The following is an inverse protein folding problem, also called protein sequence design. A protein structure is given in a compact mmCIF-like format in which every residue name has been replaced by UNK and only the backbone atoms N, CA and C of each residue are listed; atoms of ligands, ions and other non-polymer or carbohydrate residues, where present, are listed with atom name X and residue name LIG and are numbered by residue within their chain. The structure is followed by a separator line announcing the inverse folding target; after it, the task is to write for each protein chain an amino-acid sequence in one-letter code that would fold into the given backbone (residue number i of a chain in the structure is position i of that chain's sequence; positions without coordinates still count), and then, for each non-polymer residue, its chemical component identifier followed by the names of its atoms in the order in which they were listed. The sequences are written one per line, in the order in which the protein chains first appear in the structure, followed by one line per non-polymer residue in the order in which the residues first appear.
data_IF_176912044102
#
_entry.id   IF_176912044102
#
_cell.length_a   1.000
_cell.length_b   1.000
_cell.length_c   1.000
_cell.angle_alpha   90.00
_cell.angle_beta   90.00
_cell.angle_gamma   90.00
#
_symmetry.space_group_name_H-M   'P 1'
#
loop_
_entity.id
_entity.type
_entity.pdbx_description
1 polymer ?
#
# COMPACT_ATOMS: atom_id res chain seq x y z
N UNK A 1 31.30 -8.05 0.80
CA UNK A 1 30.25 -6.88 0.73
C UNK A 1 28.60 -7.24 -0.71
N UNK A 2 27.65 -7.25 -0.43
CA UNK A 2 26.90 -7.01 -1.64
C UNK A 2 26.27 -5.97 -1.47
N UNK A 3 26.65 -5.78 -3.11
CA UNK A 3 26.36 -4.65 -4.05
C UNK A 3 24.82 -4.18 -4.36
N UNK A 4 24.16 -3.68 -3.45
CA UNK A 4 22.91 -3.66 -3.20
C UNK A 4 22.45 -2.56 -3.78
N UNK A 5 21.19 -2.81 -5.22
CA UNK A 5 21.11 -1.80 -6.08
C UNK A 5 19.22 -1.47 -6.06
N UNK A 6 18.62 -2.25 -5.47
CA UNK A 6 17.38 -2.17 -5.18
C UNK A 6 16.44 -2.86 -4.35
N UNK A 7 15.99 -1.93 -3.77
CA UNK A 7 14.59 -2.67 -2.49
C UNK A 7 13.37 -2.50 -2.66
N UNK A 8 12.77 -3.58 -2.18
CA UNK A 8 10.98 -3.56 -2.44
C UNK A 8 10.47 -3.79 -1.04
N UNK A 9 9.93 -3.09 -0.33
CA UNK A 9 8.84 -3.34 0.72
C UNK A 9 7.85 -3.43 0.54
N UNK A 10 7.58 -5.22 0.74
CA UNK A 10 5.88 -5.35 0.29
C UNK A 10 5.20 -5.94 1.20
N UNK A 11 6.00 -6.28 2.87
CA UNK A 11 5.31 -7.38 3.69
C UNK A 11 4.74 -6.47 4.34
N UNK A 12 3.63 -7.25 5.28
CA UNK A 12 2.85 -6.32 5.77
C UNK A 12 1.91 -7.66 6.51
N UNK A 13 1.30 -7.08 7.69
CA UNK A 13 0.22 -7.68 8.58
C UNK A 13 -1.06 -7.08 8.24
N UNK A 14 -2.27 -7.44 8.29
CA UNK A 14 -3.69 -7.48 8.26
C UNK A 14 -4.55 -7.75 8.95
N UNK A 15 -5.48 -7.36 9.31
CA UNK A 15 -6.69 -7.79 10.43
C UNK A 15 -8.00 -7.40 10.56
N UNK A 16 -9.36 -8.22 10.23
CA UNK A 16 -10.21 -7.50 9.79
C UNK A 16 -11.03 -7.72 11.49
N UNK A 17 -12.26 -6.54 11.67
CA UNK A 17 -12.79 -6.49 13.31
C UNK A 17 -12.43 -5.49 13.96
N UNK A 18 -13.59 -5.21 14.89
CA UNK A 18 -13.62 -3.74 15.96
C UNK A 18 -12.26 -4.01 16.41
N UNK A 19 -11.88 -2.59 16.94
CA UNK A 19 -10.55 -2.27 17.68
C UNK A 19 -10.53 -2.97 18.63
N UNK A 20 -12.06 -3.04 19.67
CA UNK A 20 -11.50 -3.33 20.67
C UNK A 20 -12.16 -4.97 20.82
N UNK A 21 -12.46 -5.75 19.75
CA UNK A 21 -12.52 -7.07 19.71
C UNK A 21 -11.25 -7.56 19.25
N UNK A 22 -10.57 -7.06 18.54
CA UNK A 22 -9.36 -7.61 17.99
C UNK A 22 -8.01 -7.59 19.48
N UNK A 23 -7.64 -8.92 19.21
CA UNK A 23 -6.61 -9.11 20.64
C UNK A 23 -5.31 -8.30 20.04
N UNK A 24 -4.75 -7.58 21.60
CA UNK A 24 -3.56 -6.81 21.78
C UNK A 24 -2.22 -7.21 20.73
N UNK A 25 -2.17 -8.36 20.97
CA UNK A 25 -1.00 -9.28 20.44
C UNK A 25 -0.79 -8.93 18.86
N UNK A 26 -1.97 -8.75 17.90
CA UNK A 26 -2.44 -8.82 16.27
C UNK A 26 -2.16 -7.38 16.12
N UNK A 27 -2.71 -6.45 16.87
CA UNK A 27 -2.43 -4.96 17.01
C UNK A 27 -1.06 -4.26 16.79
N UNK A 28 0.06 -5.05 17.94
CA UNK A 28 1.60 -5.41 18.14
C UNK A 28 1.99 -5.39 16.91
N UNK A 29 1.79 -6.70 16.65
CA UNK A 29 2.46 -7.20 15.66
C UNK A 29 2.08 -6.39 13.89
N UNK A 30 1.35 -5.76 14.15
CA UNK A 30 0.66 -5.50 12.40
C UNK A 30 1.61 -3.78 12.81
N UNK A 31 1.66 -3.06 14.02
CA UNK A 31 2.65 -2.06 14.22
C UNK A 31 3.56 -2.58 13.87
N UNK A 32 4.36 -3.51 14.47
CA UNK A 32 5.69 -3.66 14.27
C UNK A 32 6.36 -4.29 12.58
N UNK A 33 5.15 -5.24 12.09
CA UNK A 33 5.71 -5.61 10.40
C UNK A 33 5.48 -4.10 9.77
N UNK A 34 4.12 -3.34 9.54
CA UNK A 34 3.50 -2.25 8.77
C UNK A 34 4.47 -0.62 9.49
N UNK A 35 4.95 -0.86 10.40
CA UNK A 35 5.35 0.44 10.83
C UNK A 35 7.08 0.55 11.03
N UNK A 36 7.13 -0.25 11.96
CA UNK A 36 8.27 -0.65 12.52
C UNK A 36 9.91 -1.13 11.90
N UNK A 37 9.53 -2.03 11.18
CA UNK A 37 10.07 -2.85 10.59
C UNK A 37 10.44 -2.26 9.35
N UNK A 38 8.79 -1.79 8.92
CA UNK A 38 9.11 -0.99 7.45
C UNK A 38 10.24 0.46 7.28
N UNK A 39 9.69 1.20 8.73
CA UNK A 39 11.17 2.00 8.86
C UNK A 39 12.67 1.74 9.15
N UNK A 40 12.85 0.56 9.96
CA UNK A 40 14.07 -0.44 9.88
C UNK A 40 14.43 -0.56 8.62
N UNK A 41 13.90 -0.94 7.48
CA UNK A 41 14.37 -1.28 6.24
C UNK A 41 14.65 0.08 5.33
N UNK A 42 13.15 0.60 5.06
CA UNK A 42 13.51 1.96 4.52
C UNK A 42 14.76 2.87 4.98
N UNK A 43 14.97 2.91 6.49
CA UNK A 43 16.47 4.17 6.91
C UNK A 43 17.66 3.40 6.37
N UNK A 44 17.61 2.02 6.69
CA UNK A 44 19.23 0.84 6.06
C UNK A 44 19.07 1.10 4.89
N UNK A 45 17.92 0.84 3.86
CA UNK A 45 18.81 1.20 2.01
C UNK A 45 18.80 2.05 1.76
N UNK A 46 18.06 3.01 2.18
CA UNK A 46 18.18 5.03 2.36
C UNK A 46 19.57 5.51 2.20
N UNK A 47 20.01 5.42 3.48
CA UNK A 47 21.30 5.14 4.02
C UNK A 47 22.55 4.52 2.66
N UNK A 48 22.78 3.33 2.26
CA UNK A 48 23.23 2.60 1.84
C UNK A 48 23.20 3.67 0.52
N UNK A 49 22.15 3.59 -0.31
CA UNK A 49 21.60 4.44 -1.59
C UNK A 49 22.15 5.73 -1.74
N UNK A 50 21.80 6.71 -0.52
CA UNK A 50 22.43 7.65 -0.44
C UNK A 50 24.33 7.25 -0.41
N UNK A 51 24.70 6.88 0.11
CA UNK A 51 26.19 6.87 0.07
C UNK A 51 26.94 6.60 -0.94
N UNK A 52 25.79 5.46 -1.39
CA UNK A 52 26.84 4.91 -3.04
C UNK A 52 26.64 5.97 -4.55
N UNK A 53 25.47 7.36 -3.80
CA UNK A 53 24.65 8.14 -5.06
C UNK A 53 23.95 6.86 -6.56
N UNK A 54 23.27 5.77 -5.89
CA UNK A 54 23.06 4.91 -6.77
C UNK A 54 22.03 3.68 -6.18
N UNK A 55 20.57 3.72 -6.46
CA UNK A 55 19.94 2.47 -6.16
C UNK A 55 18.22 3.24 -6.15
N UNK A 56 17.54 2.20 -5.91
CA UNK A 56 15.84 2.32 -6.04
C UNK A 56 15.30 1.38 -5.34
N UNK A 57 14.29 2.20 -4.51
CA UNK A 57 13.18 1.07 -3.57
C UNK A 57 11.71 1.82 -4.15
N UNK A 58 11.03 0.87 -4.09
CA UNK A 58 9.23 0.34 -4.29
C UNK A 58 9.01 0.03 -2.77
N UNK A 59 8.22 0.96 -2.22
CA UNK A 59 7.36 0.50 -1.09
C UNK A 59 5.91 1.00 -1.63
N UNK A 60 5.36 -0.32 -0.86
CA UNK A 60 4.04 -0.74 -1.21
C UNK A 60 2.88 0.01 0.38
N UNK A 61 2.16 0.47 -0.40
CA UNK A 61 0.67 1.12 0.05
C UNK A 61 -0.15 0.31 -0.65
N UNK A 62 -1.49 0.66 -0.14
CA UNK A 62 -3.25 0.79 -0.12
C UNK A 62 -3.94 1.52 -0.33
N UNK A 63 -5.47 1.17 -1.25
CA UNK A 63 -5.74 2.13 -1.42
C UNK A 63 -6.54 2.57 0.16
N UNK A 64 -6.55 1.74 0.95
CA UNK A 64 -7.07 1.75 2.54
C UNK A 64 -6.18 3.12 3.12
N UNK A 65 -4.85 3.05 2.46
CA UNK A 65 -4.09 3.95 3.22
C UNK A 65 -4.49 5.83 2.11
N UNK A 66 -4.90 5.58 1.53
CA UNK A 66 -5.42 6.91 1.01
C UNK A 66 -6.69 7.40 1.74
N UNK A 67 -7.81 6.44 1.41
CA UNK A 67 -9.06 6.59 2.92
C UNK A 67 -8.96 5.47 3.44
N UNK A 68 -10.04 5.87 4.59
CA UNK A 68 -10.04 5.12 6.05
C UNK A 68 -11.20 3.53 5.91
N UNK A 69 -11.35 2.85 5.95
CA UNK A 69 -11.61 1.60 5.71
C UNK A 69 -12.63 0.99 7.68
N UNK A 70 -13.34 1.31 7.64
CA UNK A 70 -13.91 0.38 8.81
C UNK A 70 -13.62 -0.67 8.91
N UNK A 71 -13.62 -1.28 10.51
CA UNK A 71 -12.73 -2.94 10.78
C UNK A 71 -11.52 -3.05 10.08
N UNK A 72 -10.78 -2.33 9.68
CA UNK A 72 -9.34 -2.26 9.13
C UNK A 72 -8.39 -1.34 9.39
N UNK A 73 -9.05 -0.74 9.95
CA UNK A 73 -8.27 0.72 10.18
C UNK A 73 -7.09 1.11 10.63
N UNK A 74 -6.50 -0.06 11.54
CA UNK A 74 -4.76 -0.09 11.72
C UNK A 74 -4.23 -0.64 10.75
N UNK A 75 -4.40 -1.25 9.70
CA UNK A 75 -3.67 -1.64 8.60
C UNK A 75 -3.78 -0.49 7.33
N UNK A 76 -5.23 0.34 7.53
CA UNK A 76 -5.03 1.41 6.51
C UNK A 76 -4.27 2.43 7.25
N UNK A 77 -4.08 3.14 8.51
CA UNK A 77 -2.86 3.72 9.43
C UNK A 77 -1.36 3.12 8.73
N UNK A 78 -1.70 1.91 9.20
CA UNK A 78 0.04 1.38 8.34
C UNK A 78 0.10 1.71 6.75
N UNK A 79 -0.97 1.35 6.36
CA UNK A 79 -0.48 1.85 4.99
C UNK A 79 -0.38 3.22 4.19
N UNK A 80 -0.94 4.27 4.99
CA UNK A 80 -1.18 5.30 5.33
C UNK A 80 0.35 6.31 5.51
N UNK A 81 0.68 5.36 6.26
CA UNK A 81 2.71 5.82 7.06
C UNK A 81 3.47 5.81 6.19
N UNK A 82 3.51 4.29 5.43
CA UNK A 82 4.25 3.81 4.33
C UNK A 82 3.70 4.93 2.82
N UNK A 83 2.71 5.34 2.32
CA UNK A 83 2.54 6.15 1.77
C UNK A 83 3.11 7.51 2.15
N UNK A 84 2.61 8.10 3.13
CA UNK A 84 2.85 9.58 3.23
C UNK A 84 4.71 9.58 3.67
N UNK A 85 5.33 8.64 4.50
CA UNK A 85 6.99 8.66 4.70
C UNK A 85 7.48 8.40 2.85
N UNK A 86 7.04 7.58 2.38
CA UNK A 86 7.88 7.23 1.32
C UNK A 86 7.72 8.51 -0.01
N UNK A 87 6.39 9.38 -0.26
CA UNK A 87 6.33 9.96 -1.07
C UNK A 87 6.83 11.70 -0.34
N UNK A 88 7.00 11.44 1.10
CA UNK A 88 8.23 12.70 1.38
C UNK A 88 9.62 12.41 1.17
N UNK A 89 10.57 11.35 0.96
CA UNK A 89 11.54 10.38 0.63
C UNK A 89 11.96 10.56 -0.77
N UNK A 90 10.69 10.20 -1.56
CA UNK A 90 11.07 10.69 -2.85
C UNK A 90 11.18 11.68 -3.35
N UNK A 91 10.21 12.63 -3.05
CA UNK A 91 10.91 14.18 -3.24
C UNK A 91 11.95 14.50 -2.76
N UNK A 92 12.50 14.32 -1.65
CA UNK A 92 14.22 14.42 -1.12
C UNK A 92 14.82 14.09 -1.51
N UNK A 93 15.15 12.94 -2.51
CA UNK A 93 16.11 11.87 -3.68
C UNK A 93 15.72 12.49 -4.96
N UNK A 94 14.58 13.54 -5.23
CA UNK A 94 14.54 13.83 -7.14
C UNK A 94 15.96 14.46 -7.60
N UNK A 95 17.16 14.83 -6.72
CA UNK A 95 17.80 15.89 -7.43
C UNK A 95 19.29 14.38 -6.91
N UNK A 96 19.31 13.47 -6.97
CA UNK A 96 20.33 12.12 -6.29
C UNK A 96 20.02 11.44 -7.72
N UNK A 97 21.12 10.23 -7.43
CA UNK A 97 20.81 9.08 -8.48
C UNK A 97 20.08 8.02 -7.89
N UNK A 98 18.99 8.02 -6.87
CA UNK A 98 18.09 7.42 -6.39
C UNK A 98 16.76 7.25 -6.31
N UNK A 99 16.11 6.66 -7.15
CA UNK A 99 14.80 6.22 -7.63
C UNK A 99 14.36 5.66 -6.20
N UNK A 100 13.10 6.94 -5.55
CA UNK A 100 12.18 6.56 -4.59
C UNK A 100 10.49 6.44 -4.99
N UNK A 101 9.86 5.49 -5.07
CA UNK A 101 8.80 5.41 -5.67
C UNK A 101 7.85 4.84 -4.35
N UNK A 102 6.51 4.60 -4.28
CA UNK A 102 5.26 4.28 -3.43
C UNK A 102 4.52 3.87 -4.80
N UNK A 103 4.17 2.25 -4.72
CA UNK A 103 2.76 2.07 -5.65
C UNK A 103 1.73 1.63 -4.40
N UNK A 104 0.82 2.03 -4.30
CA UNK A 104 -0.40 2.23 -3.78
C UNK A 104 -1.24 1.14 -4.76
N UNK A 105 -1.53 0.01 -4.08
CA UNK A 105 -2.54 -1.08 -4.02
C UNK A 105 -3.93 -0.87 -4.16
N UNK A 106 -5.07 -1.51 -4.53
CA UNK A 106 -6.12 -2.14 -4.87
C UNK A 106 -6.30 -3.70 -4.53
N UNK A 107 -7.45 -3.99 -5.06
CA UNK A 107 -7.23 -5.65 -4.85
C UNK A 107 -6.38 -6.26 -5.81
N UNK A 108 -5.74 -7.42 -5.64
CA UNK A 108 -4.42 -7.52 -6.17
C UNK A 108 -4.95 -9.20 -5.55
N UNK A 109 -4.80 -10.01 -6.88
CA UNK A 109 -4.75 -12.02 -7.34
C UNK A 109 -3.59 -12.17 -6.08
N UNK A 110 -3.40 -12.40 -5.35
CA UNK A 110 -2.36 -13.05 -4.50
C UNK A 110 -2.99 -14.30 -4.30
N UNK A 111 -2.24 -15.43 -3.62
CA UNK A 111 -2.51 -16.89 -2.83
C UNK A 111 -3.05 -16.63 -1.71
N UNK A 112 -3.00 -15.50 -0.95
CA UNK A 112 -3.45 -15.11 0.50
C UNK A 112 -4.57 -14.65 -0.37
N UNK A 113 -5.30 -14.10 -0.67
CA UNK A 113 -6.73 -13.53 -1.89
C UNK A 113 -7.43 -14.78 -2.37
N UNK A 114 -6.59 -15.27 -3.06
CA UNK A 114 -7.10 -16.43 -3.65
C UNK A 114 -7.84 -17.62 -2.09
N UNK A 115 -7.07 -17.84 -1.37
CA UNK A 115 -7.33 -18.28 -0.54
C UNK A 115 -8.47 -18.25 1.16
N UNK A 116 -9.07 -16.69 0.80
CA UNK A 116 -9.45 -16.17 1.33
C UNK A 116 -10.98 -15.81 0.89
N UNK A 117 -10.59 -15.76 -0.87
CA UNK A 117 -12.18 -15.00 -1.46
C UNK A 117 -13.72 -15.89 -1.00
N UNK A 118 -14.26 -14.97 -1.07
CA UNK A 118 -15.95 -15.48 -0.88
C UNK A 118 -16.81 -16.10 -1.95
N UNK A 119 -17.00 -17.13 -1.92
CA UNK A 119 -17.88 -17.95 -2.77
C UNK A 119 -19.09 -17.18 -3.87
N UNK A 120 -19.41 -17.77 -4.76
CA UNK A 120 -20.44 -16.60 -5.43
C UNK A 120 -19.98 -15.52 -5.77
N UNK A 121 -21.32 -14.63 -6.15
CA UNK A 121 -21.42 -13.43 -6.73
C UNK A 121 -20.26 -12.31 -6.29
N UNK A 122 -20.19 -12.34 -5.11
CA UNK A 122 -19.23 -11.67 -4.45
C UNK A 122 -17.57 -11.89 -4.71
N UNK A 123 -17.25 -12.91 -5.32
CA UNK A 123 -16.07 -13.68 -5.36
C UNK A 123 -15.69 -13.16 -6.64
N UNK A 124 -16.88 -13.84 -7.68
CA UNK A 124 -16.79 -13.13 -9.10
C UNK A 124 -16.53 -11.85 -9.04
N UNK A 125 -17.10 -10.63 -8.52
CA UNK A 125 -17.23 -9.36 -8.34
C UNK A 125 -15.46 -8.73 -8.30
N UNK A 126 -14.81 -9.33 -6.71
CA UNK A 126 -13.71 -9.51 -6.94
C UNK A 126 -12.51 -9.81 -7.69
N UNK A 127 -12.75 -11.22 -8.83
CA UNK A 127 -11.89 -11.47 -9.50
C UNK A 127 -11.67 -10.57 -11.00
N UNK A 128 -13.13 -10.40 -11.31
CA UNK A 128 -13.37 -8.88 -12.29
C UNK A 128 -12.51 -8.29 -12.39
N UNK A 129 -12.27 -7.29 -11.07
CA UNK A 129 -11.70 -6.14 -10.79
C UNK A 129 -10.48 -6.19 -10.12
N UNK A 130 -9.91 -6.93 -9.71
CA UNK A 130 -8.67 -7.20 -9.10
C UNK A 130 -7.46 -7.74 -10.11
N UNK A 131 -6.18 -6.65 -10.14
CA UNK A 131 -5.21 -6.97 -10.74
C UNK A 131 -4.56 -8.02 -10.61
N UNK A 132 -3.44 -8.58 -11.63
CA UNK A 132 -2.98 -9.59 -11.60
C UNK A 132 -1.66 -8.94 -10.49
N UNK A 133 -0.37 -9.96 -9.71
CA UNK A 133 0.48 -9.14 -9.25
C UNK A 133 1.51 -9.09 -10.72
N UNK A 134 1.47 -9.96 -11.46
CA UNK A 134 2.28 -9.49 -13.19
C UNK A 134 1.93 -7.55 -13.40
N UNK A 135 0.83 -7.36 -13.48
CA UNK A 135 0.32 -6.28 -13.83
C UNK A 135 0.93 -5.21 -12.72
N UNK A 136 0.88 -5.18 -11.52
CA UNK A 136 1.44 -4.56 -10.54
C UNK A 136 2.64 -4.31 -10.04
N UNK A 137 3.21 -5.10 -10.59
CA UNK A 137 4.93 -5.48 -11.08
C UNK A 137 5.57 -4.56 -11.93
N UNK A 138 4.74 -4.78 -13.10
CA UNK A 138 4.88 -3.84 -14.78
C UNK A 138 5.12 -2.28 -14.22
N UNK A 139 3.71 -1.90 -13.91
CA UNK A 139 2.94 -0.63 -14.09
C UNK A 139 4.14 0.10 -12.38
N UNK A 140 5.28 -0.89 -11.96
CA UNK A 140 5.77 -0.46 -10.80
C UNK A 140 7.52 0.12 -11.40
N UNK A 141 7.78 -0.93 -12.12
CA UNK A 141 9.22 -0.59 -12.77
C UNK A 141 8.98 0.04 -13.75
N UNK A 142 7.83 0.58 -14.78
CA UNK A 142 7.40 1.30 -15.24
C UNK A 142 7.68 2.87 -15.26
N UNK A 143 6.89 2.88 -13.48
CA UNK A 143 7.26 4.50 -13.25
C UNK A 143 8.01 4.82 -12.50
N UNK A 144 9.09 3.59 -11.71
CA UNK A 144 9.62 4.06 -11.15
C UNK A 144 11.34 4.88 -11.91
N UNK A 145 11.18 6.25 -10.99
CA UNK A 145 12.09 7.35 -11.71
C UNK A 145 11.41 8.19 -12.28
N UNK A 146 10.08 8.10 -12.72
CA UNK A 146 9.39 9.21 -14.05
C UNK A 146 8.10 9.82 -12.48
N UNK A 147 7.71 8.32 -11.78
CA UNK A 147 6.43 9.38 -10.81
C UNK A 147 6.91 8.91 -9.07
N UNK A 148 6.68 9.81 -8.32
CA UNK A 148 6.71 9.76 -7.29
C UNK A 148 5.47 8.79 -6.22
N UNK A 149 4.27 8.77 -6.24
CA UNK A 149 3.49 7.85 -6.27
C UNK A 149 2.51 7.29 -7.11
N UNK A 150 2.58 6.40 -7.22
CA UNK A 150 1.30 5.57 -7.58
C UNK A 150 0.33 5.39 -7.64
N UNK A 151 -0.65 5.16 -8.21
CA UNK A 151 -2.03 4.26 -7.86
C UNK A 151 -2.32 3.29 -8.82
N UNK A 152 -2.17 2.04 -8.46
CA UNK A 152 -1.77 0.64 -9.50
C UNK A 152 -3.53 0.89 -10.39
N UNK A 153 -3.03 0.82 -11.32
CA UNK A 153 -4.31 0.44 -12.41
C UNK A 153 -5.56 1.78 -12.47
N UNK A 154 -6.18 1.42 -14.01
CA UNK A 154 -6.93 2.83 -14.18
C UNK A 154 -7.85 2.57 -13.43
N UNK A 155 -8.66 1.73 -13.15
CA UNK A 155 -9.67 1.78 -12.13
C UNK A 155 -9.67 2.28 -11.01
N UNK A 156 -8.72 1.92 -10.34
CA UNK A 156 -8.26 2.67 -8.65
C UNK A 156 -8.02 3.65 -9.27
N UNK A 157 -7.17 4.62 -9.98
CA UNK A 157 -7.21 6.24 -10.32
C UNK A 157 -8.51 6.46 -10.49
N UNK A 158 -8.91 6.14 -11.41
CA UNK A 158 -10.57 6.88 -11.38
C UNK A 158 -11.28 6.66 -10.45
N UNK A 159 -11.21 5.90 -9.85
CA UNK A 159 -12.29 5.68 -8.46
C UNK A 159 -12.11 6.41 -7.06
N UNK A 160 -10.12 6.79 -6.99
CA UNK A 160 -9.92 7.88 -6.15
C UNK A 160 -9.73 9.22 -6.86
N UNK A 161 -10.07 9.77 -8.14
CA UNK A 161 -10.41 10.58 -8.53
C UNK A 161 -11.83 10.80 -8.93
N UNK A 162 -12.95 10.51 -8.72
CA UNK A 162 -14.14 10.51 -9.02
C UNK A 162 -14.55 10.84 -7.01
N UNK A 163 -14.23 9.76 -6.40
CA UNK A 163 -14.47 10.24 -5.26
C UNK A 163 -13.99 11.44 -4.25
N UNK A 164 -12.81 11.85 -4.84
CA UNK A 164 -12.12 12.73 -4.36
C UNK A 164 -12.52 14.41 -5.15
N UNK A 165 -13.06 14.49 -6.13
CA UNK A 165 -14.05 15.41 -7.05
C UNK A 165 -15.49 15.45 -6.46
N UNK A 166 -16.52 14.68 -5.41
CA UNK A 166 -17.53 14.17 -5.95
C UNK A 166 -18.04 14.34 -4.05
N UNK A 167 -17.51 14.16 -3.38
CA UNK A 167 -17.46 13.25 -1.96
C UNK A 167 -16.40 13.49 -1.22
N UNK A 168 -17.26 13.71 0.23
CA UNK A 168 -16.23 14.29 1.45
C UNK A 168 -15.30 12.63 2.00
N UNK A 169 -14.37 13.41 2.64
CA UNK A 169 -13.95 11.77 2.99
C UNK A 169 -14.86 11.02 3.99
N UNK A 170 -15.97 12.05 5.04
CA UNK A 170 -16.50 11.26 5.79
C UNK A 170 -17.72 10.45 4.72
N UNK A 171 -17.77 11.07 3.57
CA UNK A 171 -18.60 9.99 2.57
C UNK A 171 -18.35 9.21 2.32
N UNK A 172 -17.06 8.56 2.09
CA UNK A 172 -16.09 7.78 1.63
C UNK A 172 -15.90 6.51 2.88
N UNK A 173 -15.49 7.02 4.36
CA UNK A 173 -15.90 6.34 5.32
C UNK A 173 -17.23 5.64 5.51
N UNK A 174 -18.23 6.01 5.09
CA UNK A 174 -19.29 5.47 5.59
C UNK A 174 -20.12 4.77 4.45
N UNK A 175 -19.08 4.87 3.01
CA UNK A 175 -19.77 3.95 2.05
C UNK A 175 -18.68 2.55 2.87
N UNK A 176 -17.86 3.01 2.89
CA UNK A 176 -16.93 1.88 3.16
C UNK A 176 -17.65 0.75 4.61
N UNK A 177 -18.14 1.71 5.33
CA UNK A 177 -18.97 1.05 6.42
C UNK A 177 -19.76 0.51 5.95
N UNK A 178 -20.29 0.61 5.32
CA UNK A 178 -21.56 -0.09 4.75
C UNK A 178 -22.04 -1.43 4.10
N UNK A 179 -20.43 -1.72 3.53
CA UNK A 179 -20.34 -3.10 3.14
C UNK A 179 -19.81 -3.97 4.55
N UNK A 180 -20.14 -3.42 5.61
CA UNK A 180 -19.75 -4.34 6.52
C UNK A 180 -20.58 -4.49 7.63
N UNK A 181 -21.91 -3.65 7.34
CA UNK A 181 -22.71 -3.90 8.77
C UNK A 181 -23.58 -4.85 8.14
N UNK A 182 -24.09 -5.85 9.03
CA UNK A 182 -25.07 -6.97 8.94
C UNK A 182 -26.21 -6.55 9.12
#
# INVERSE_FOLDING_TARGET
NLDMGFMAYVACLHSFGKIQDTPWEKHEAMINVNVVTFMKCFYHYMKIFAAQDRGAVINVSSMTGISSSPWNGQYGAGKAFILKMTEAVACETEKTNVDVEVITLGTTLTPSLLSNLPGGPQGEAVMKTAQTPEEVVDEAFEKLGKELSVISGERNKASVHDWKANHTEDDYIRYMGSFYQE
#
